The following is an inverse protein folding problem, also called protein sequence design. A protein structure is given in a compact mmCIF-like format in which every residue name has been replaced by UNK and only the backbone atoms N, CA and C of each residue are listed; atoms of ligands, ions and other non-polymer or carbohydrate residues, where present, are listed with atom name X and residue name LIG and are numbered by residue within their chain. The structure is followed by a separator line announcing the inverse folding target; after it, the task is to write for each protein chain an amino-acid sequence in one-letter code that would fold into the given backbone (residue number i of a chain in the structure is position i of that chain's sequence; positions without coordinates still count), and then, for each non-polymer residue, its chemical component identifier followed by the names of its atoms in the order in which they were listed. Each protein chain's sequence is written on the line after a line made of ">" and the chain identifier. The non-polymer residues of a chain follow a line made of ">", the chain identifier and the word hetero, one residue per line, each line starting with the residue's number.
data_IF_032151506004
#
_entry.id   IF_032151506004
#
_cell.length_a   1.000
_cell.length_b   1.000
_cell.length_c   1.000
_cell.angle_alpha   90.00
_cell.angle_beta   90.00
_cell.angle_gamma   90.00
#
_symmetry.space_group_name_H-M   'P 1'
#
loop_
_entity.id
_entity.type
_entity.pdbx_description
1 polymer ?
#
# COMPACT_ATOMS: atom_id res chain seq x y z
N UNK A 1 -38.90 20.03 -27.97
CA UNK A 1 -38.19 20.23 -26.97
C UNK A 1 -37.15 19.52 -26.61
N UNK A 2 -35.99 19.68 -27.62
CA UNK A 2 -34.80 18.92 -27.30
C UNK A 2 -33.52 20.49 -26.52
N UNK A 3 -32.75 19.91 -26.19
CA UNK A 3 -31.31 20.40 -25.81
C UNK A 3 -31.33 19.38 -24.69
N UNK A 4 -29.75 19.30 -24.68
CA UNK A 4 -28.56 19.05 -23.46
C UNK A 4 -28.77 17.28 -22.88
N UNK A 5 -28.80 16.37 -23.42
CA UNK A 5 -28.14 15.21 -22.80
C UNK A 5 -26.40 14.80 -23.66
N UNK A 6 -26.32 15.40 -24.27
CA UNK A 6 -24.83 14.88 -25.36
C UNK A 6 -23.85 15.48 -25.34
N UNK A 7 -23.82 16.29 -24.11
CA UNK A 7 -22.56 17.67 -24.39
C UNK A 7 -21.78 17.01 -23.18
N UNK A 8 -22.58 16.41 -21.95
CA UNK A 8 -21.66 15.81 -20.88
C UNK A 8 -20.33 14.98 -20.86
N UNK A 9 -20.70 14.03 -22.00
CA UNK A 9 -19.79 12.92 -21.72
C UNK A 9 -18.21 12.95 -22.40
N UNK A 10 -18.06 13.85 -22.82
CA UNK A 10 -16.44 14.03 -23.33
C UNK A 10 -15.51 14.83 -22.91
N UNK A 11 -15.53 16.10 -21.58
CA UNK A 11 -14.84 16.57 -20.42
C UNK A 11 -14.55 15.83 -19.21
N UNK A 12 -15.42 14.71 -18.85
CA UNK A 12 -14.92 14.34 -17.65
C UNK A 12 -13.78 13.46 -17.98
N UNK A 13 -13.16 12.86 -18.69
CA UNK A 13 -12.34 11.63 -18.84
C UNK A 13 -11.48 12.05 -18.61
N UNK A 14 -10.43 13.30 -17.82
CA UNK A 14 -9.64 13.67 -17.47
C UNK A 14 -9.60 13.76 -16.43
N UNK A 15 -10.06 14.38 -15.29
CA UNK A 15 -10.22 14.46 -14.14
C UNK A 15 -9.92 13.37 -12.77
N UNK A 16 -9.03 12.79 -13.55
CA UNK A 16 -8.81 11.64 -12.33
C UNK A 16 -7.58 11.95 -11.65
N UNK A 17 -7.56 11.53 -10.04
CA UNK A 17 -6.63 11.87 -9.27
C UNK A 17 -5.25 11.45 -10.08
N UNK A 18 -4.34 11.94 -10.30
CA UNK A 18 -3.04 11.39 -11.54
C UNK A 18 -2.12 10.40 -10.58
N UNK A 19 -1.80 10.59 -9.41
CA UNK A 19 -0.54 9.99 -8.57
C UNK A 19 -1.74 8.17 -8.26
N UNK A 20 -3.00 8.57 -8.37
CA UNK A 20 -3.87 7.24 -8.25
C UNK A 20 -3.91 6.54 -9.34
N UNK A 21 -4.22 6.81 -10.31
CA UNK A 21 -4.81 6.68 -11.96
C UNK A 21 -3.40 5.89 -12.14
N UNK A 22 -1.97 5.87 -11.88
CA UNK A 22 -0.85 5.16 -12.04
C UNK A 22 -0.89 4.62 -11.34
N UNK A 23 -0.87 4.62 -10.16
CA UNK A 23 -0.66 3.26 -9.08
C UNK A 23 -2.04 2.52 -9.38
N UNK A 24 -3.52 2.76 -9.44
CA UNK A 24 -4.64 1.98 -9.77
C UNK A 24 -4.50 0.88 -10.95
N UNK A 25 -3.58 1.30 -11.94
CA UNK A 25 -3.31 0.59 -13.69
C UNK A 25 -2.39 -0.16 -13.26
N UNK A 26 -1.41 0.24 -12.56
CA UNK A 26 -0.21 -1.10 -12.72
C UNK A 26 -1.03 -2.19 -11.87
N UNK A 27 -1.50 -1.76 -10.31
CA UNK A 27 -2.33 -2.58 -9.81
C UNK A 27 -3.09 -3.67 -10.24
N UNK A 28 -4.25 -2.66 -11.53
CA UNK A 28 -4.91 -3.57 -12.23
C UNK A 28 -3.89 -4.73 -13.16
N UNK A 29 -3.03 -3.74 -13.79
CA UNK A 29 -1.90 -4.83 -14.69
C UNK A 29 -1.28 -6.38 -14.09
N UNK A 30 -0.87 -5.93 -12.65
CA UNK A 30 -0.63 -7.51 -11.87
C UNK A 30 -1.72 -8.23 -11.54
N UNK A 31 -2.71 -7.60 -10.99
CA UNK A 31 -4.19 -8.63 -11.20
C UNK A 31 -4.30 -9.67 -12.60
N UNK A 32 -4.39 -8.48 -14.09
CA UNK A 32 -4.75 -8.92 -14.73
C UNK A 32 -3.30 -9.99 -15.28
N UNK A 33 -2.15 -10.04 -15.19
CA UNK A 33 -0.57 -10.35 -15.07
C UNK A 33 -0.98 -12.22 -14.68
N UNK A 34 -1.83 -11.73 -13.46
CA UNK A 34 -1.82 -13.38 -12.48
C UNK A 34 -3.07 -14.27 -12.84
N UNK A 35 -3.74 -13.55 -13.17
CA UNK A 35 -5.00 -14.71 -14.23
C UNK A 35 -4.50 -14.92 -15.31
N UNK A 36 -3.82 -14.53 -16.10
CA UNK A 36 -3.29 -14.68 -17.59
C UNK A 36 -2.30 -16.02 -16.95
N UNK A 37 -1.22 -16.08 -16.25
CA UNK A 37 -0.50 -16.99 -15.50
C UNK A 37 -1.19 -18.13 -14.94
N UNK A 38 -2.67 -17.87 -14.64
CA UNK A 38 -3.25 -18.76 -13.92
C UNK A 38 -4.06 -19.62 -15.28
N UNK A 39 -4.70 -19.16 -16.36
CA UNK A 39 -4.82 -19.70 -17.71
C UNK A 39 -3.90 -20.45 -18.14
N UNK A 40 -2.77 -19.66 -18.52
CA UNK A 40 -1.57 -20.34 -19.02
C UNK A 40 -0.94 -21.15 -18.54
N UNK A 41 -0.76 -21.54 -17.44
CA UNK A 41 -0.61 -23.07 -16.19
C UNK A 41 -2.06 -24.10 -17.04
N UNK A 42 -3.00 -23.79 -17.63
CA UNK A 42 -3.77 -24.79 -18.19
C UNK A 42 -4.11 -24.58 -19.84
N UNK A 43 -3.05 -24.05 -20.34
CA UNK A 43 -3.35 -23.89 -21.53
C UNK A 43 -3.81 -24.89 -22.51
N UNK A 44 -3.59 -26.14 -22.25
CA UNK A 44 -4.21 -27.34 -23.05
C UNK A 44 -5.71 -27.10 -23.03
N UNK A 45 -6.29 -26.41 -22.09
CA UNK A 45 -8.01 -26.29 -22.00
C UNK A 45 -8.25 -24.89 -22.97
N UNK A 46 -7.24 -24.04 -23.19
CA UNK A 46 -7.94 -23.03 -24.15
C UNK A 46 -8.51 -23.63 -25.30
N UNK A 47 -9.49 -23.10 -25.61
CA UNK A 47 -10.29 -23.59 -27.06
C UNK A 47 -9.24 -22.98 -28.25
N UNK A 48 -9.38 -23.89 -29.60
CA UNK A 48 -8.72 -23.49 -30.74
C UNK A 48 -9.25 -22.20 -31.38
N UNK A 49 -10.47 -21.30 -31.18
CA UNK A 49 -10.12 -20.09 -31.55
C UNK A 49 -11.12 -19.28 -30.13
N UNK A 50 -10.55 -18.55 -29.95
CA UNK A 50 -10.75 -17.88 -28.17
C UNK A 50 -10.66 -16.61 -28.44
N UNK A 51 -11.86 -16.01 -27.50
CA UNK A 51 -11.22 -14.88 -27.14
C UNK A 51 -11.04 -14.30 -25.75
N UNK A 52 -10.72 -13.14 -25.34
CA UNK A 52 -10.16 -12.81 -24.08
C UNK A 52 -10.82 -11.28 -23.43
N UNK A 53 -11.21 -11.49 -22.87
CA UNK A 53 -11.59 -9.43 -22.11
C UNK A 53 -10.82 -9.46 -21.07
N UNK A 54 -10.52 -8.20 -20.62
CA UNK A 54 -9.38 -8.17 -19.11
C UNK A 54 -10.65 -6.99 -18.48
N UNK A 55 -11.34 -7.22 -17.54
CA UNK A 55 -12.14 -6.66 -16.40
C UNK A 55 -12.00 -5.55 -15.83
N UNK A 56 -11.94 -4.14 -15.96
CA UNK A 56 -11.50 -3.04 -15.18
C UNK A 56 -11.87 -3.25 -13.27
N UNK A 57 -10.32 -3.48 -12.66
CA UNK A 57 -10.87 -3.69 -11.56
C UNK A 57 -10.78 -2.47 -10.86
N UNK A 58 -10.89 -1.18 -11.21
CA UNK A 58 -11.64 0.35 -10.57
C UNK A 58 -12.97 0.95 -12.16
N UNK A 59 -13.43 1.44 -10.90
CA UNK A 59 -14.34 2.17 -11.55
C UNK A 59 -13.82 4.09 -10.83
N UNK A 60 -13.81 4.91 -11.41
CA UNK A 60 -13.44 6.34 -11.35
C UNK A 60 -15.20 7.37 -11.19
N UNK A 61 -15.10 7.74 -9.43
CA UNK A 61 -15.99 8.09 -9.24
C UNK A 61 -15.74 9.24 -8.36
N UNK A 62 -16.56 10.22 -8.42
CA UNK A 62 -16.47 11.34 -6.96
C UNK A 62 -16.95 10.37 -5.61
N UNK A 63 -16.27 11.16 -4.92
CA UNK A 63 -16.45 10.28 -3.47
C UNK A 63 -17.87 10.78 -2.54
N UNK A 64 -18.10 9.76 -1.76
CA UNK A 64 -19.32 9.83 -1.38
C UNK A 64 -19.02 10.31 0.58
N UNK A 65 -17.76 10.48 0.88
CA UNK A 65 -17.08 10.52 2.11
C UNK A 65 -16.18 11.69 1.79
N UNK A 66 -15.83 12.23 2.66
CA UNK A 66 -14.80 13.43 3.08
C UNK A 66 -13.61 12.80 2.66
N UNK A 67 -13.07 12.84 2.27
CA UNK A 67 -11.41 12.68 2.02
C UNK A 67 -10.19 13.60 1.83
N UNK A 68 -10.84 14.94 2.18
CA UNK A 68 -10.19 16.01 2.64
C UNK A 68 -9.68 17.07 1.57
N UNK A 69 -8.68 17.01 1.35
CA UNK A 69 -8.14 17.79 -0.20
C UNK A 69 -8.02 17.02 -1.56
N UNK A 70 -8.06 15.95 -0.98
CA UNK A 70 -7.44 14.78 -2.12
C UNK A 70 -8.23 15.20 -3.61
N UNK A 71 -9.59 14.77 -3.08
CA UNK A 71 -10.60 15.17 -4.55
C UNK A 71 -10.89 16.43 -4.96
N UNK A 72 -9.43 17.26 -4.12
CA UNK A 72 -9.61 18.97 -5.05
C UNK A 72 -8.69 18.31 -6.09
N UNK A 73 -8.32 19.20 -7.43
CA UNK A 73 -7.24 19.33 -7.98
C UNK A 73 -6.79 21.04 -7.85
N UNK A 74 -5.21 20.96 -7.76
CA UNK A 74 -3.99 21.89 -7.42
C UNK A 74 -4.90 23.19 -8.23
N UNK A 75 -5.17 24.00 -7.90
CA UNK A 75 -5.36 25.51 -8.27
C UNK A 75 -6.62 26.04 -8.71
N UNK A 76 -7.85 25.03 -8.82
CA UNK A 76 -9.22 25.04 -9.45
C UNK A 76 -10.04 24.84 -8.63
N UNK A 77 -9.78 23.68 -7.63
CA UNK A 77 -9.98 22.88 -6.37
C UNK A 77 -11.35 22.35 -7.17
N UNK A 78 -11.37 21.85 -8.58
CA UNK A 78 -12.76 21.49 -9.19
C UNK A 78 -12.23 19.96 -8.03
N UNK A 79 -13.44 18.60 -8.17
CA UNK A 79 -13.63 17.98 -8.00
C UNK A 79 -13.22 16.99 -8.77
N UNK A 80 -11.88 16.13 -8.04
CA UNK A 80 -11.27 14.84 -9.22
C UNK A 80 -12.12 13.30 -8.37
N UNK A 81 -11.82 12.60 -9.47
CA UNK A 81 -13.10 11.43 -9.70
C UNK A 81 -11.35 10.47 -8.92
N UNK A 82 -12.27 9.66 -7.96
CA UNK A 82 -11.39 8.71 -7.47
C UNK A 82 -11.51 7.08 -7.19
N UNK A 83 -10.74 6.14 -6.78
CA UNK A 83 -11.40 5.03 -7.91
C UNK A 83 -11.70 3.63 -6.48
N UNK A 84 -12.75 3.04 -7.47
CA UNK A 84 -13.77 2.43 -6.50
C UNK A 84 -13.39 1.05 -7.11
N UNK A 85 -12.83 0.21 -5.75
CA UNK A 85 -12.82 -1.16 -6.37
C UNK A 85 -13.84 -1.85 -6.74
N UNK A 86 -13.37 -2.64 -8.44
CA UNK A 86 -14.31 -3.00 -8.63
C UNK A 86 -13.73 -5.09 -8.35
N UNK A 87 -15.08 -5.56 -7.49
CA UNK A 87 -14.52 -7.10 -7.20
C UNK A 87 -15.40 -8.12 -8.34
N UNK A 88 -14.32 -9.02 -9.26
CA UNK A 88 -15.12 -9.61 -10.07
C UNK A 88 -14.56 -10.89 -9.71
N UNK A 89 -15.84 -11.95 -10.33
CA UNK A 89 -15.48 -13.47 -10.22
C UNK A 89 -14.82 -13.76 -10.78
N UNK A 90 -14.12 -13.19 -12.01
CA UNK A 90 -12.46 -13.26 -12.43
C UNK A 90 -11.90 -11.98 -13.50
N UNK A 91 -11.09 -11.92 -13.09
CA UNK A 91 -10.66 -10.55 -13.55
C UNK A 91 -10.18 -11.11 -14.97
N UNK A 92 -9.92 -11.66 -15.64
CA UNK A 92 -9.97 -12.25 -17.05
C UNK A 92 -10.97 -13.10 -17.64
N UNK A 93 -12.02 -13.13 -18.18
CA UNK A 93 -12.58 -13.74 -19.05
C UNK A 93 -12.18 -14.53 -20.22
N UNK A 94 -12.11 -15.73 -20.43
CA UNK A 94 -11.96 -16.52 -21.71
C UNK A 94 -13.69 -16.82 -22.32
N UNK A 95 -13.33 -16.53 -23.35
CA UNK A 95 -14.67 -16.87 -24.44
C UNK A 95 -14.16 -17.60 -25.47
N UNK A 96 -15.17 -18.76 -26.03
CA UNK A 96 -15.05 -19.81 -26.88
C UNK A 96 -16.09 -18.85 -27.95
N UNK A 97 -16.19 -19.26 -29.09
CA UNK A 97 -16.42 -18.79 -30.65
C UNK A 97 -17.73 -19.10 -30.08
N UNK A 98 -18.64 -18.35 -30.13
CA UNK A 98 -20.44 -18.31 -30.10
C UNK A 98 -21.07 -18.02 -28.87
N UNK A 99 -20.28 -18.25 -28.32
CA UNK A 99 -20.50 -18.13 -26.66
C UNK A 99 -21.02 -16.15 -26.23
N UNK A 100 -21.79 -16.19 -25.22
CA UNK A 100 -21.65 -15.20 -24.54
C UNK A 100 -21.59 -15.34 -23.02
N UNK A 101 -20.78 -14.56 -22.22
CA UNK A 101 -20.53 -15.05 -21.00
C UNK A 101 -21.28 -14.11 -19.97
N UNK A 102 -21.72 -14.31 -19.25
CA UNK A 102 -22.23 -13.32 -18.04
C UNK A 102 -21.58 -13.03 -17.29
N UNK A 103 -20.82 -12.14 -16.62
CA UNK A 103 -20.26 -11.19 -15.50
C UNK A 103 -20.59 -10.50 -14.45
N UNK A 104 -20.67 -10.48 -12.84
CA UNK A 104 -20.97 -10.29 -12.22
C UNK A 104 -19.72 -9.55 -11.78
N UNK A 105 -20.44 -8.01 -10.60
CA UNK A 105 -18.86 -7.18 -10.51
C UNK A 105 -19.88 -6.66 -8.77
N UNK A 106 -19.08 -6.51 -8.08
CA UNK A 106 -19.28 -5.95 -6.73
C UNK A 106 -18.41 -4.68 -6.55
N UNK A 107 -19.14 -3.26 -6.41
CA UNK A 107 -18.10 -1.85 -6.63
C UNK A 107 -18.33 -1.41 -5.00
N UNK A 108 -17.52 -1.89 -4.27
CA UNK A 108 -16.85 -1.16 -2.77
C UNK A 108 -15.89 0.21 -2.94
N UNK A 109 -16.04 0.77 -2.24
CA UNK A 109 -15.15 2.04 -1.88
C UNK A 109 -15.81 3.49 -1.80
N UNK A 110 -14.84 4.18 -1.13
CA UNK A 110 -15.09 5.87 -1.05
C UNK A 110 -16.68 6.12 -0.86
N UNK A 111 -17.60 5.70 0.03
CA UNK A 111 -18.70 5.52 0.43
C UNK A 111 -19.48 4.80 -0.88
N UNK A 112 -19.13 4.79 -1.75
CA UNK A 112 -20.13 3.62 -2.84
C UNK A 112 -20.29 2.66 -2.73
N UNK A 113 -21.47 1.47 -2.62
CA UNK A 113 -21.61 -0.11 -2.69
C UNK A 113 -22.62 -0.27 -3.67
N UNK A 114 -22.40 -0.81 -4.46
CA UNK A 114 -22.99 -0.91 -5.79
C UNK A 114 -22.48 -2.48 -6.84
N UNK A 115 -23.74 -2.90 -6.79
CA UNK A 115 -23.53 -4.58 -7.47
C UNK A 115 -24.03 -4.66 -9.13
N UNK A 116 -23.67 -5.39 -10.19
CA UNK A 116 -24.28 -5.01 -11.42
C UNK A 116 -23.61 -6.39 -12.23
N UNK A 117 -24.82 -6.52 -13.48
CA UNK A 117 -24.19 -7.62 -14.13
C UNK A 117 -23.64 -6.97 -15.76
N UNK A 118 -22.95 -7.90 -16.24
CA UNK A 118 -23.21 -7.25 -17.50
C UNK A 118 -23.06 -9.11 -18.97
N UNK A 119 -22.80 -8.59 -20.00
CA UNK A 119 -22.15 -9.64 -20.42
C UNK A 119 -21.08 -9.27 -21.49
N UNK A 120 -20.04 -10.39 -21.70
CA UNK A 120 -19.30 -10.39 -22.47
C UNK A 120 -19.53 -11.28 -23.77
N UNK A 121 -19.68 -10.81 -24.73
CA UNK A 121 -20.19 -11.54 -26.22
C UNK A 121 -19.01 -11.28 -27.16
N UNK A 122 -18.83 -12.83 -27.67
CA UNK A 122 -17.77 -12.74 -28.76
C UNK A 122 -18.74 -12.36 -29.96
N UNK A 123 -17.80 -11.58 -30.52
CA UNK A 123 -18.25 -10.62 -32.03
C UNK A 123 -17.39 -10.80 -33.31
N UNK A 124 -17.73 -11.37 -34.39
CA UNK A 124 -16.99 -11.36 -35.36
C UNK A 124 -16.16 -9.78 -35.64
N UNK A 125 -14.90 -9.79 -36.13
CA UNK A 125 -14.52 -8.61 -36.30
C UNK A 125 -13.92 -7.89 -35.35
N UNK A 126 -14.26 -8.26 -34.11
CA UNK A 126 -13.73 -7.28 -32.87
C UNK A 126 -12.17 -8.11 -32.53
N UNK A 127 -11.64 -6.99 -31.84
CA UNK A 127 -10.21 -7.62 -31.51
C UNK A 127 -10.72 -8.85 -30.42
N UNK A 128 -9.42 -9.52 -30.81
CA UNK A 128 -9.21 -10.78 -29.82
C UNK A 128 -9.08 -10.97 -28.91
N UNK A 129 -8.54 -9.57 -27.90
CA UNK A 129 -8.06 -9.54 -27.24
C UNK A 129 -8.72 -7.93 -26.55
N UNK A 130 -9.83 -7.35 -25.58
CA UNK A 130 -10.30 -6.58 -25.32
C UNK A 130 -10.03 -6.04 -23.99
N UNK A 131 -9.05 -5.33 -23.68
CA UNK A 131 -9.06 -3.98 -22.37
C UNK A 131 -10.08 -3.48 -22.11
N UNK A 132 -11.05 -3.65 -21.15
CA UNK A 132 -12.12 -2.82 -20.80
C UNK A 132 -11.85 -1.86 -19.67
N UNK A 133 -11.86 -0.70 -20.08
CA UNK A 133 -12.06 0.48 -19.68
C UNK A 133 -12.89 1.31 -18.47
N UNK A 134 -13.89 0.66 -18.84
CA UNK A 134 -15.34 1.02 -17.85
C UNK A 134 -15.61 -0.31 -17.57
N UNK A 135 -16.20 -0.33 -16.58
CA UNK A 135 -17.17 -0.65 -16.04
C UNK A 135 -18.52 -1.62 -16.61
N UNK A 136 -18.78 -2.48 -17.31
CA UNK A 136 -19.40 -2.98 -18.47
C UNK A 136 -21.16 -3.27 -17.61
N UNK A 137 -22.00 -2.66 -18.69
CA UNK A 137 -23.40 -3.26 -17.94
C UNK A 137 -24.31 -3.96 -18.79
N UNK A 138 -25.54 -3.93 -18.72
CA UNK A 138 -26.40 -4.68 -19.62
C UNK A 138 -26.71 -4.23 -21.08
N UNK A 139 -26.36 -2.89 -20.55
CA UNK A 139 -27.35 -1.20 -22.11
C UNK A 139 -25.48 -0.97 -22.58
N UNK A 140 -24.42 -1.77 -22.00
CA UNK A 140 -23.16 -1.36 -22.53
C UNK A 140 -22.53 -2.74 -22.78
N UNK A 141 -22.53 -3.99 -23.89
CA UNK A 141 -22.08 -5.26 -23.65
C UNK A 141 -20.36 -5.27 -24.11
N UNK A 142 -19.64 -6.02 -23.61
CA UNK A 142 -18.37 -6.46 -23.91
C UNK A 142 -18.13 -6.98 -25.09
N UNK A 143 -17.67 -6.30 -26.64
CA UNK A 143 -17.41 -7.16 -27.63
C UNK A 143 -15.87 -7.46 -27.54
N UNK A 144 -15.97 -9.21 -28.23
CA UNK A 144 -14.58 -9.42 -28.06
C UNK A 144 -14.48 -10.20 -29.19
N UNK A 145 -13.53 -10.18 -29.96
CA UNK A 145 -13.16 -11.13 -31.18
C UNK A 145 -12.86 -12.50 -30.66
N UNK A 146 -12.63 -13.76 -32.01
CA UNK A 146 -11.73 -14.97 -31.74
C UNK A 146 -10.42 -14.83 -31.92
N UNK A 147 -9.63 -15.68 -32.08
CA UNK A 147 -8.00 -15.48 -32.64
C UNK A 147 -7.88 -17.13 -32.44
N UNK A 148 -7.23 -17.75 -33.19
CA UNK A 148 -6.63 -19.00 -32.74
C UNK A 148 -5.85 -19.10 -31.56
N UNK A 149 -5.79 -20.35 -31.09
CA UNK A 149 -5.32 -20.40 -29.63
C UNK A 149 -3.90 -19.73 -29.57
N UNK A 150 -2.57 -19.95 -30.42
CA UNK A 150 -1.45 -19.94 -30.64
C UNK A 150 -1.63 -17.89 -30.33
N UNK A 151 -2.05 -17.03 -31.14
CA UNK A 151 -2.41 -16.09 -30.54
C UNK A 151 -2.80 -15.31 -29.73
N UNK A 152 -3.84 -16.31 -28.60
CA UNK A 152 -4.47 -16.13 -27.59
C UNK A 152 -3.54 -16.32 -26.47
N UNK A 153 -2.85 -17.12 -26.41
CA UNK A 153 -1.76 -17.52 -25.92
C UNK A 153 -0.47 -16.61 -25.87
N UNK A 154 0.19 -16.29 -26.79
CA UNK A 154 0.54 -14.88 -26.96
C UNK A 154 0.49 -13.68 -26.17
N UNK A 155 -1.03 -13.59 -26.17
CA UNK A 155 -1.15 -12.36 -26.01
C UNK A 155 -1.54 -12.30 -24.28
N UNK A 156 -2.04 -13.63 -23.76
CA UNK A 156 -1.66 -13.91 -21.90
C UNK A 156 -0.63 -13.59 -22.16
N UNK A 157 0.46 -14.09 -22.59
CA UNK A 157 1.94 -14.34 -22.17
C UNK A 157 2.31 -12.82 -22.36
N UNK A 158 1.80 -11.69 -23.25
CA UNK A 158 2.44 -10.83 -23.01
C UNK A 158 1.53 -9.72 -21.27
N UNK A 159 0.37 -9.92 -21.33
CA UNK A 159 -0.83 -9.82 -20.24
C UNK A 159 0.33 -10.01 -18.78
N UNK A 160 0.69 -11.40 -19.40
CA UNK A 160 1.30 -12.15 -17.69
C UNK A 160 2.47 -10.79 -17.48
N UNK A 161 3.26 -10.72 -18.94
CA UNK A 161 4.45 -10.19 -18.25
C UNK A 161 4.42 -8.58 -18.25
N UNK A 162 3.46 -7.75 -18.79
CA UNK A 162 3.40 -6.74 -18.27
C UNK A 162 2.55 -6.76 -17.03
N UNK A 163 2.18 -7.73 -16.12
CA UNK A 163 1.90 -7.75 -15.11
C UNK A 163 3.29 -7.82 -13.97
N UNK A 164 3.99 -8.50 -14.58
CA UNK A 164 5.44 -8.79 -13.55
C UNK A 164 5.92 -6.95 -13.76
N UNK A 165 6.37 -6.43 -14.80
CA UNK A 165 6.27 -5.25 -14.65
C UNK A 165 6.07 -4.33 -14.19
N UNK A 166 4.96 -4.58 -14.32
CA UNK A 166 3.52 -3.59 -13.52
C UNK A 166 4.06 -3.83 -11.71
N UNK A 167 4.39 -5.01 -11.44
CA UNK A 167 4.56 -5.40 -9.60
C UNK A 167 5.95 -4.45 -9.33
N UNK A 168 7.18 -4.86 -10.79
CA UNK A 168 8.61 -3.72 -10.07
C UNK A 168 8.57 -1.99 -10.05
N UNK A 169 7.27 -2.31 -11.13
CA UNK A 169 7.08 -0.47 -10.77
C UNK A 169 6.16 -0.23 -10.01
N UNK A 170 5.39 -0.94 -9.23
CA UNK A 170 4.56 -0.61 -8.20
C UNK A 170 5.82 -0.28 -7.29
N UNK A 171 6.64 -1.64 -6.85
CA UNK A 171 7.85 -1.83 -5.94
C UNK A 171 8.89 -0.50 -6.08
N UNK A 172 8.90 0.00 -7.24
CA UNK A 172 10.15 1.20 -7.29
C UNK A 172 9.43 2.42 -6.93
N UNK A 173 8.52 2.45 -7.52
CA UNK A 173 7.47 3.45 -6.80
C UNK A 173 6.83 3.97 -5.58
N UNK A 174 7.03 2.51 -4.49
CA UNK A 174 7.19 2.80 -2.92
C UNK A 174 8.09 3.20 -2.66
N UNK A 175 9.45 2.89 -2.93
CA UNK A 175 10.68 2.61 -2.29
C UNK A 175 11.27 4.03 -1.79
N UNK A 176 10.72 5.25 -2.34
CA UNK A 176 11.25 6.59 -2.21
C UNK A 176 10.08 7.59 -0.89
N UNK A 177 8.88 6.73 -0.70
CA UNK A 177 8.22 6.98 -0.33
C UNK A 177 8.16 6.11 1.30
N UNK A 178 8.47 5.02 0.74
CA UNK A 178 9.44 3.99 2.51
C UNK A 178 10.12 4.74 3.26
N UNK A 179 11.04 5.06 2.13
CA UNK A 179 12.22 6.00 2.82
C UNK A 179 11.80 7.63 4.05
N UNK A 180 10.71 8.26 3.34
CA UNK A 180 10.56 9.38 3.61
C UNK A 180 9.49 8.70 5.25
N UNK A 181 8.60 8.00 4.79
CA UNK A 181 7.73 7.37 6.58
C UNK A 181 8.83 6.67 7.31
N UNK A 182 9.80 5.94 6.98
CA UNK A 182 11.09 5.28 7.97
C UNK A 182 11.39 6.62 8.63
N UNK A 183 11.54 7.60 8.17
CA UNK A 183 12.61 9.01 8.77
C UNK A 183 11.18 9.75 9.99
N UNK A 184 9.82 9.40 9.29
CA UNK A 184 9.19 10.07 9.96
C UNK A 184 8.47 8.91 11.23
N UNK A 185 8.69 7.94 11.18
CA UNK A 185 8.29 6.71 12.08
C UNK A 185 9.35 6.74 12.99
N UNK A 186 10.61 7.00 12.76
CA UNK A 186 11.87 7.40 13.47
C UNK A 186 12.19 8.09 13.85
N UNK A 187 11.84 9.46 13.73
CA UNK A 187 11.12 10.85 14.60
C UNK A 187 10.37 10.67 15.27
N UNK A 188 9.38 9.74 15.43
CA UNK A 188 7.84 9.66 16.15
C UNK A 188 8.35 9.13 17.28
N UNK A 189 9.60 7.53 16.81
CA UNK A 189 9.87 7.03 18.19
C UNK A 189 10.74 7.28 18.68
N UNK A 190 12.08 8.43 18.17
CA UNK A 190 12.93 9.39 19.25
C UNK A 190 12.44 10.15 20.00
N UNK A 191 11.51 10.76 19.65
CA UNK A 191 10.73 12.34 20.35
C UNK A 191 9.87 11.16 21.71
N UNK A 192 8.69 9.81 21.15
CA UNK A 192 8.42 8.98 22.32
C UNK A 192 9.21 8.62 23.33
N UNK A 193 10.34 8.22 23.05
CA UNK A 193 11.44 7.86 24.02
C UNK A 193 12.07 8.72 24.80
N UNK A 194 11.90 9.91 24.10
CA UNK A 194 12.78 11.21 24.43
C UNK A 194 11.97 12.05 25.66
N UNK A 195 10.97 11.80 25.43
CA UNK A 195 10.06 12.30 26.65
C UNK A 195 9.71 11.45 27.74
N UNK A 196 10.44 10.02 28.01
CA UNK A 196 10.57 9.39 28.93
C UNK A 196 12.19 8.96 29.45
N UNK A 197 13.11 9.68 28.90
CA UNK A 197 14.57 9.44 29.23
C UNK A 197 14.84 11.21 29.60
N UNK A 198 14.26 12.08 28.67
CA UNK A 198 14.29 13.32 29.41
C UNK A 198 15.56 13.96 28.48
N UNK A 199 15.68 13.44 26.96
CA UNK A 199 16.74 13.59 26.21
C UNK A 199 16.75 12.80 24.98
N UNK A 200 16.64 13.77 24.07
CA UNK A 200 16.66 13.87 22.54
C UNK A 200 17.53 13.42 21.91
N UNK A 201 17.34 12.09 21.23
CA UNK A 201 18.60 11.69 20.58
C UNK A 201 18.09 10.64 19.49
N UNK A 202 18.39 10.10 18.38
CA UNK A 202 18.10 9.66 17.30
C UNK A 202 18.41 7.86 17.69
N UNK A 203 17.39 7.23 17.97
CA UNK A 203 17.44 5.83 17.96
C UNK A 203 18.35 5.04 17.27
N UNK A 204 18.46 5.26 15.79
CA UNK A 204 19.38 4.71 14.67
C UNK A 204 19.95 6.18 13.70
N UNK A 205 20.80 5.59 13.55
CA UNK A 205 21.63 6.07 12.44
C UNK A 205 21.10 5.91 11.29
N UNK A 206 22.21 6.46 10.02
CA UNK A 206 21.63 6.00 8.83
C UNK A 206 21.95 4.83 8.10
N UNK A 207 22.98 4.35 8.32
CA UNK A 207 22.97 2.96 8.24
C UNK A 207 21.84 1.92 8.89
N UNK A 208 21.27 2.25 9.80
CA UNK A 208 20.17 1.59 10.54
C UNK A 208 18.94 1.65 9.72
N UNK A 209 18.74 2.47 9.25
CA UNK A 209 17.80 3.33 8.41
C UNK A 209 17.45 2.65 7.22
N UNK A 210 18.93 2.18 6.56
CA UNK A 210 18.97 1.89 5.62
C UNK A 210 18.76 0.72 5.56
N UNK A 211 19.39 0.25 5.94
CA UNK A 211 19.47 -1.88 6.71
C UNK A 211 17.90 -2.18 6.93
N UNK A 212 16.89 -1.48 7.24
CA UNK A 212 15.07 -1.61 7.64
C UNK A 212 14.49 -1.04 6.70
N UNK A 213 14.99 -0.04 5.47
CA UNK A 213 14.41 -0.42 4.40
C UNK A 213 14.59 -1.11 3.64
N UNK A 214 16.08 -1.45 3.67
CA UNK A 214 16.22 -3.15 2.36
C UNK A 214 15.28 -4.35 3.38
N UNK A 215 15.34 -4.45 4.84
CA UNK A 215 14.24 -5.64 5.20
C UNK A 215 13.01 -5.71 4.62
N UNK A 216 12.82 -4.48 4.74
CA UNK A 216 11.10 -3.88 4.59
C UNK A 216 10.63 -4.20 2.97
N UNK A 217 11.65 -3.58 2.03
CA UNK A 217 11.59 -4.03 0.85
C UNK A 217 11.95 -5.67 0.67
N UNK A 218 12.77 -6.25 0.79
CA UNK A 218 13.43 -7.47 -0.02
C UNK A 218 12.86 -8.89 1.12
N UNK A 219 12.84 -8.21 2.66
CA UNK A 219 13.02 -9.49 3.31
C UNK A 219 14.04 -9.90 3.58
N UNK A 220 14.19 -11.57 4.03
CA UNK A 220 14.87 -11.86 4.52
C UNK A 220 14.89 -13.69 3.35
N UNK A 221 15.50 -14.42 4.34
CA UNK A 221 15.58 -15.75 3.10
C UNK A 221 14.00 -16.70 3.89
N UNK A 222 13.99 -16.46 4.83
CA UNK A 222 12.65 -16.91 5.44
C UNK A 222 11.42 -16.44 4.58
N UNK A 223 10.88 -14.99 4.71
CA UNK A 223 10.07 -14.16 4.84
C UNK A 223 9.86 -12.79 3.71
N UNK A 224 9.32 -12.73 2.40
CA UNK A 224 8.76 -11.56 1.67
C UNK A 224 9.00 -10.35 2.69
N UNK A 225 9.73 -9.33 1.89
CA UNK A 225 9.48 -8.01 2.81
C UNK A 225 7.81 -7.22 3.09
N UNK A 226 8.04 -6.52 3.77
CA UNK A 226 6.88 -6.45 4.44
C UNK A 226 5.88 -5.35 2.90
N UNK A 227 6.72 -4.65 1.94
CA UNK A 227 6.36 -4.09 1.33
C UNK A 227 5.56 -5.22 0.06
N UNK A 228 6.42 -6.16 -0.38
CA UNK A 228 5.62 -7.32 -1.30
C UNK A 228 4.44 -8.03 -0.50
N UNK A 229 4.21 -7.93 0.54
CA UNK A 229 3.17 -8.44 1.66
C UNK A 229 1.69 -7.41 1.50
N UNK A 230 2.40 -6.17 1.74
CA UNK A 230 1.59 -4.70 1.36
C UNK A 230 1.13 -5.00 -0.08
N UNK A 231 1.85 -4.86 -1.09
CA UNK A 231 0.96 -5.26 -2.36
C UNK A 231 -0.15 -6.28 -2.81
N UNK A 232 0.94 -7.54 -2.12
CA UNK A 232 -0.29 -8.47 -1.76
C UNK A 232 -1.77 -7.98 -1.35
N UNK A 233 -1.62 -7.37 -0.05
CA UNK A 233 -3.00 -6.93 0.45
C UNK A 233 -3.89 -6.14 -0.59
N UNK A 234 -3.36 -4.98 -1.49
CA UNK A 234 -3.57 -4.04 -2.36
C UNK A 234 -4.33 -5.10 -3.48
N UNK A 235 -4.20 -6.09 -3.92
CA UNK A 235 -4.38 -6.80 -4.69
C UNK A 235 -5.87 -7.58 -4.32
N UNK A 236 -6.26 -8.25 -3.08
CA UNK A 236 -7.66 -8.12 -2.21
C UNK A 236 -8.66 -7.44 -2.55
N UNK A 237 -9.87 -7.93 -2.79
CA UNK A 237 -10.98 -7.40 -3.10
C UNK A 237 -11.60 -6.46 -1.69
N UNK A 238 -11.13 -6.91 -0.75
CA UNK A 238 -11.59 -6.56 0.21
C UNK A 238 -10.61 -4.69 0.96
N UNK A 239 -9.72 -4.66 0.15
CA UNK A 239 -8.70 -3.03 0.59
C UNK A 239 -9.88 -2.27 -0.01
N UNK A 240 -8.81 -0.83 0.89
CA UNK A 240 -9.59 0.32 0.36
C UNK A 240 -11.30 0.70 0.27
N UNK A 241 -11.80 0.06 1.15
CA UNK A 241 -13.10 0.25 1.71
C UNK A 241 -13.56 1.94 1.88
N UNK A 242 -12.44 2.19 2.87
CA UNK A 242 -12.68 3.39 3.65
C UNK A 242 -11.62 4.80 3.11
N UNK A 243 -10.74 3.98 2.71
CA UNK A 243 -9.31 4.97 2.24
C UNK A 243 -9.00 4.38 0.94
N UNK A 244 -8.63 5.85 0.16
CA UNK A 244 -7.97 5.63 -0.89
C UNK A 244 -6.51 4.49 -1.09
N UNK A 245 -6.21 4.21 -2.26
CA UNK A 245 -5.30 3.28 -2.05
C UNK A 245 -4.06 3.79 -1.71
N UNK A 246 -3.29 5.49 -1.74
CA UNK A 246 -2.67 5.58 -1.80
C UNK A 246 -2.19 6.21 0.08
N UNK A 247 -3.25 6.56 0.47
CA UNK A 247 -3.61 6.68 2.07
C UNK A 247 -3.29 4.87 2.71
N UNK A 248 -4.06 3.88 2.44
CA UNK A 248 -4.00 2.78 2.90
C UNK A 248 -2.26 2.27 2.72
N UNK A 249 -1.83 2.31 1.65
CA UNK A 249 -0.55 2.20 1.61
C UNK A 249 0.46 2.84 2.57
N UNK A 250 0.07 4.45 2.48
CA UNK A 250 1.28 5.03 3.78
C UNK A 250 0.72 4.87 5.24
N UNK A 251 -0.39 4.20 5.44
CA UNK A 251 -0.73 3.93 6.71
C UNK A 251 0.06 2.80 7.24
N UNK A 252 -0.06 1.49 6.11
CA UNK A 252 0.70 0.54 6.38
C UNK A 252 2.16 0.16 6.17
N UNK A 253 2.77 1.21 5.73
CA UNK A 253 4.23 1.66 5.10
C UNK A 253 4.51 2.25 6.44
N UNK A 254 4.43 3.14 7.04
CA UNK A 254 4.53 3.60 8.60
C UNK A 254 4.14 2.88 9.79
N UNK A 255 3.35 2.13 9.74
CA UNK A 255 2.75 1.28 10.77
C UNK A 255 4.19 0.30 11.06
N UNK A 256 4.55 -0.37 9.74
CA UNK A 256 5.68 -1.49 9.68
C UNK A 256 6.99 -0.91 9.52
N UNK A 257 7.11 0.20 9.29
CA UNK A 257 8.49 1.13 9.92
C UNK A 257 8.51 1.20 11.48
N UNK A 258 7.70 1.32 11.70
CA UNK A 258 7.81 1.86 13.31
C UNK A 258 8.01 0.65 13.99
N UNK A 259 7.26 -0.46 13.93
CA UNK A 259 7.58 -1.95 14.63
C UNK A 259 8.96 -2.61 13.56
N UNK A 260 9.44 -2.23 12.88
CA UNK A 260 11.14 -2.58 12.47
C UNK A 260 11.86 -1.78 13.26
N UNK A 261 11.79 -0.77 13.25
CA UNK A 261 12.74 0.36 14.13
C UNK A 261 12.59 -0.38 15.72
N UNK A 262 11.07 -0.32 16.28
CA UNK A 262 11.10 -0.76 17.96
C UNK A 262 11.75 -2.17 18.01
N UNK A 263 11.89 -2.92 16.76
CA UNK A 263 12.62 -4.25 17.04
C UNK A 263 14.02 -4.05 16.85
N UNK A 264 14.71 -3.27 16.34
CA UNK A 264 16.16 -3.23 16.12
C UNK A 264 16.30 -2.62 17.15
N UNK A 265 15.66 -1.62 17.81
CA UNK A 265 16.07 -1.31 19.17
C UNK A 265 16.08 -1.73 20.12
N UNK A 266 15.35 -2.75 20.15
CA UNK A 266 14.83 -3.69 21.52
C UNK A 266 13.80 -3.34 22.30
N UNK A 267 13.05 -2.50 21.69
CA UNK A 267 11.94 -1.59 22.19
C UNK A 267 10.74 -2.94 22.07
N UNK A 268 9.70 -3.29 22.95
CA UNK A 268 8.86 -4.35 22.71
C UNK A 268 7.67 -3.56 22.34
N UNK A 269 6.76 -4.20 21.72
CA UNK A 269 5.89 -3.55 20.83
C UNK A 269 4.66 -2.81 21.72
N UNK A 270 4.74 -3.43 23.43
CA UNK A 270 4.09 -2.71 24.00
C UNK A 270 4.72 -1.38 25.14
N UNK A 271 5.87 -1.28 24.91
CA UNK A 271 6.65 -0.06 25.16
C UNK A 271 5.72 1.20 25.13
N UNK A 272 5.51 1.80 24.46
CA UNK A 272 4.84 2.73 23.91
C UNK A 272 3.65 3.29 25.18
N UNK A 273 3.15 2.13 25.72
CA UNK A 273 1.89 2.21 26.81
C UNK A 273 2.49 1.58 27.72
N UNK A 274 3.78 1.38 28.27
CA UNK A 274 4.48 1.28 29.55
C UNK A 274 4.99 2.59 29.76
N UNK A 275 5.19 3.02 28.67
CA UNK A 275 5.63 4.74 28.76
C UNK A 275 5.28 5.87 29.17
N UNK A 276 3.80 5.48 28.92
CA UNK A 276 2.55 6.40 28.95
C UNK A 276 1.96 6.21 30.37
N UNK A 277 2.06 5.55 30.72
CA UNK A 277 1.59 4.76 32.03
C UNK A 277 2.52 5.08 33.33
N UNK A 278 3.66 5.20 32.88
CA UNK A 278 4.77 5.38 33.61
C UNK A 278 4.93 6.66 33.95
N UNK A 279 4.76 8.00 32.17
CA UNK A 279 4.12 9.27 32.79
C UNK A 279 3.38 9.39 33.45
N UNK A 280 2.37 9.12 33.40
CA UNK A 280 1.14 9.34 34.28
C UNK A 280 1.31 8.83 35.79
N UNK A 281 2.27 8.72 36.03
CA UNK A 281 2.85 8.30 37.58
C UNK A 281 3.44 9.87 38.17
N UNK A 282 2.73 9.71 39.79
CA UNK A 282 3.24 10.89 40.73
C UNK A 282 4.92 10.54 40.43
N UNK A 283 5.62 11.83 40.62
CA UNK A 283 7.31 12.08 40.58
C UNK A 283 8.16 11.13 39.86
N UNK A 284 7.42 10.98 38.41
CA UNK A 284 8.18 10.06 37.63
C UNK A 284 9.05 8.83 37.80
N UNK A 285 8.32 8.53 38.95
CA UNK A 285 8.43 7.14 39.59
C UNK A 285 9.19 5.78 38.67
N UNK A 286 10.40 6.06 38.51
CA UNK A 286 11.04 4.26 37.84
C UNK A 286 10.77 3.14 38.37
N UNK A 287 9.80 3.17 39.73
CA UNK A 287 9.93 1.84 39.57
C UNK A 287 8.87 0.59 38.81
N UNK A 288 9.72 0.05 38.37
CA UNK A 288 8.84 -1.20 37.74
C UNK A 288 7.81 -2.04 38.24
N UNK A 289 7.98 -1.93 39.38
CA UNK A 289 6.90 -2.89 40.04
C UNK A 289 5.79 -2.43 40.26
N UNK A 290 5.92 -0.93 40.64
CA UNK A 290 4.04 -0.10 40.14
C UNK A 290 4.05 0.32 39.05
N UNK A 291 5.02 0.64 37.83
CA UNK A 291 4.55 0.84 36.63
C UNK A 291 3.64 -0.43 36.58
N UNK A 292 4.43 -1.89 36.39
CA UNK A 292 3.69 -3.18 36.33
C UNK A 292 2.24 -3.32 36.65
N UNK A 293 2.16 -2.84 38.28
CA UNK A 293 1.34 -3.38 38.91
C UNK A 293 -0.05 -2.02 38.51
N UNK A 294 0.10 -0.75 37.77
CA UNK A 294 -1.03 0.29 37.12
C UNK A 294 -0.95 -0.50 35.87
N UNK A 295 -0.23 -0.48 34.68
CA UNK A 295 -0.35 -1.30 34.15
C UNK A 295 -1.14 -2.21 33.78
N UNK A 296 -1.19 -3.54 34.71
CA UNK A 296 -2.59 -4.21 35.17
C UNK A 296 -3.57 -4.37 35.26
N UNK A 297 -3.94 -2.71 36.15
CA UNK A 297 -5.18 -2.70 36.30
C UNK A 297 -6.11 -1.81 35.03
N UNK A 298 -5.12 -0.71 34.13
CA UNK A 298 -5.35 -0.58 32.51
C UNK A 298 -5.88 -1.74 31.83
N UNK A 299 -4.76 -2.42 31.36
CA UNK A 299 -4.69 -3.55 30.68
C UNK A 299 -4.51 -5.16 30.94
N UNK A 300 -5.74 -5.55 31.69
CA UNK A 300 -5.35 -7.00 32.83
C UNK A 300 -4.75 -8.03 31.51
N UNK A 301 -5.51 -8.26 30.52
CA UNK A 301 -5.47 -9.19 29.51
C UNK A 301 -3.82 -9.34 29.08
N UNK A 302 -2.71 -7.82 28.95
CA UNK A 302 -1.74 -8.42 27.94
C UNK A 302 -0.40 -8.90 29.26
N UNK A 303 -1.05 -9.24 30.39
CA UNK A 303 -0.16 -10.02 31.78
C UNK A 303 1.46 -9.42 31.28
N UNK A 304 1.77 -8.21 31.37
CA UNK A 304 3.36 -7.85 31.21
C UNK A 304 3.77 -8.27 32.27
N UNK A 305 5.04 -8.57 32.56
CA UNK A 305 6.43 -9.31 32.91
C UNK A 305 7.37 -7.96 33.09
N UNK A 306 7.74 -7.75 34.20
CA UNK A 306 8.99 -6.59 35.20
C UNK A 306 9.82 -7.05 33.51
N UNK A 307 10.62 -8.05 33.42
CA UNK A 307 11.63 -7.65 32.38
C UNK A 307 11.49 -6.96 31.10
N UNK A 308 9.91 -6.67 30.48
CA UNK A 308 9.61 -6.36 29.59
C UNK A 308 8.75 -4.73 29.92
N UNK A 309 8.87 -4.56 31.18
CA UNK A 309 8.72 -3.32 31.40
C UNK A 309 10.12 -2.43 31.81
N UNK A 310 10.94 -3.54 31.81
CA UNK A 310 12.56 -2.96 32.35
C UNK A 310 12.85 -2.85 31.00
N UNK A 311 12.58 -3.61 29.22
CA UNK A 311 12.89 -3.45 28.64
C UNK A 311 12.55 -2.29 27.98
N UNK A 312 11.14 -1.67 28.05
CA UNK A 312 10.61 -0.96 27.44
C UNK A 312 11.05 0.92 28.18
N UNK A 313 11.54 0.79 29.59
CA UNK A 313 11.71 1.56 30.13
C UNK A 313 13.91 1.56 30.24
N UNK A 314 14.21 1.02 29.73
CA UNK A 314 15.83 1.76 29.33
C UNK A 314 15.97 1.24 28.07
N UNK A 315 15.09 1.20 27.33
CA UNK A 315 15.54 1.31 25.27
C UNK A 315 16.18 2.71 25.43
N UNK A 316 17.31 2.15 24.79
CA UNK A 316 18.46 3.11 24.45
C UNK A 316 19.25 3.08 22.68
N UNK A 317 19.75 4.45 22.10
CA UNK A 317 20.05 4.47 21.09
C UNK A 317 20.91 3.34 20.28
N UNK A 318 21.04 3.22 19.29
CA UNK A 318 21.87 1.81 18.65
C UNK A 318 23.57 2.45 18.79
N UNK A 319 24.37 1.23 19.48
CA UNK A 319 25.55 2.18 19.32
C UNK A 319 26.31 2.90 18.52
N UNK A 320 25.98 2.33 17.40
CA UNK A 320 26.32 3.51 16.08
C UNK A 320 25.68 4.90 16.06
N UNK A 321 24.31 5.06 16.48
CA UNK A 321 24.11 6.27 16.38
C UNK A 321 23.93 6.90 17.48
N UNK A 322 24.69 6.74 18.91
CA UNK A 322 25.18 7.04 19.97
C UNK A 322 26.94 7.36 19.47
N UNK A 323 27.67 6.66 18.41
CA UNK A 323 28.77 7.53 18.02
C UNK A 323 28.71 8.44 17.13
N UNK A 324 27.92 8.54 16.28
CA UNK A 324 27.60 9.82 15.21
C UNK A 324 26.65 10.84 15.72
N UNK A 325 26.58 11.02 17.25
CA UNK A 325 25.96 11.89 18.18
C UNK A 325 27.39 12.73 19.23
N UNK A 326 28.07 12.78 17.90
CA UNK A 326 29.19 13.51 18.56
C UNK A 326 28.82 14.40 19.49
N UNK A 327 29.16 14.58 20.74
CA UNK A 327 28.66 15.79 21.81
C UNK A 327 29.44 17.13 21.35
N UNK A 328 27.90 18.22 21.17
CA UNK A 328 29.12 19.58 21.31
C UNK A 328 30.83 19.82 21.80
N UNK A 329 30.97 18.98 22.72
CA UNK A 329 32.24 19.05 23.26
C UNK A 329 33.54 18.19 22.75
N UNK A 330 33.21 17.02 21.71
CA UNK A 330 34.00 16.76 20.95
C UNK A 330 34.26 17.62 19.47
N UNK A 331 33.11 18.47 19.28
CA UNK A 331 33.54 20.02 18.18
C UNK A 331 34.62 20.75 18.79
N UNK A 332 34.67 20.91 20.43
CA UNK A 332 35.14 21.97 21.16
C UNK A 332 36.69 21.48 21.25
N UNK A 333 37.03 19.85 21.35
CA UNK A 333 38.34 19.51 21.71
C UNK A 333 39.23 19.42 19.93
N UNK A 334 38.48 19.17 18.61
CA UNK A 334 38.91 19.30 17.78
C UNK A 334 39.10 20.81 17.38
N UNK A 335 38.36 21.70 17.91
CA UNK A 335 38.76 22.57 17.50
C UNK A 335 40.13 23.51 18.13
N UNK A 336 40.47 22.90 19.62
CA UNK A 336 41.64 22.98 20.36
C UNK A 336 42.63 22.75 20.24
N UNK A 337 42.55 20.81 19.38
CA UNK A 337 43.73 20.09 18.82
C UNK A 337 44.07 21.20 17.82
N UNK A 338 43.39 21.58 16.92
CA UNK A 338 43.71 22.30 15.48
C UNK A 338 44.35 23.58 15.83
N UNK A 339 44.38 24.08 17.63
CA UNK A 339 45.46 25.45 17.66
C UNK A 339 46.76 24.95 18.38
N UNK A 340 46.86 23.62 18.29
CA UNK A 340 47.85 23.62 19.53
C UNK A 340 49.13 22.73 17.99
N UNK A 341 49.33 23.18 17.14
CA UNK A 341 50.51 22.95 16.24
C UNK A 341 51.55 24.51 15.84
N UNK A 342 52.75 24.11 16.76
CA UNK A 342 53.61 25.55 16.56
C UNK A 342 54.02 25.83 15.12
#
# INVERSE_FOLDING_TARGET
>A
MGLSAEIIENEEACNRHPNLDILCERLQAVMHGRAAEELLAHRETIPEYAGVAALPAWTWLRPLINVGRKDKAFGTGEGLLMPVRNDWDTPLVLLVSGESVPVTYRSRGMGHTMAGQSKVVVRPGARPVAMVQEVPSLASMVFVGTAPRAMVIRSLEAIAEAGKQALWAVIQSIEPKLRKELYKAHAHVSHEIAETTGAFQPMLDEIGIDEIQDFMMFGDDTKPGSVFRLIELCLTPECFLRVDPLKYMTKHLRRDAETQIRRKIGDPHIGPKIREIARSLPDGNRDLARIVSEYRKVYPKDRLSINRAEAAMTVSPDAMARATVLLPETMDLMARNARVRP
#
